data_IF_050265093583
#
_entry.id   IF_050265093583
#
_cell.length_a   1.000
_cell.length_b   1.000
_cell.length_c   1.000
_cell.angle_alpha   90.00
_cell.angle_beta   90.00
_cell.angle_gamma   90.00
#
_symmetry.space_group_name_H-M   'P 1'
#
loop_
_entity.id
_entity.type
_entity.pdbx_description
1 polymer ?
#
# COMPACT_ATOMS: atom_id res chain seq x y z
N UNK A 1 67.19 -0.31 50.32
CA UNK A 1 66.93 -0.25 51.87
C UNK A 1 65.15 0.42 51.78
N UNK A 2 64.15 -0.01 52.25
CA UNK A 2 62.93 0.02 52.82
C UNK A 2 61.56 0.57 51.64
N UNK A 3 60.88 -0.51 51.99
CA UNK A 3 59.30 -0.34 51.65
C UNK A 3 58.43 1.16 52.10
N UNK A 4 57.56 1.57 50.95
CA UNK A 4 56.56 1.78 52.04
C UNK A 4 55.66 1.73 50.90
N UNK A 5 54.47 1.19 50.71
CA UNK A 5 53.02 0.23 49.80
C UNK A 5 52.52 2.15 50.79
N UNK A 6 51.31 2.86 50.08
CA UNK A 6 50.38 2.77 50.39
C UNK A 6 49.37 4.50 50.21
N UNK A 7 48.56 4.08 48.63
CA UNK A 7 47.12 4.37 48.74
C UNK A 7 47.16 6.46 49.10
N UNK A 8 47.40 6.80 48.07
CA UNK A 8 45.55 8.20 47.98
C UNK A 8 45.09 8.04 46.75
N UNK A 9 43.79 7.58 46.20
CA UNK A 9 42.75 7.69 45.41
C UNK A 9 42.09 9.16 45.29
N UNK A 10 41.95 9.67 44.27
CA UNK A 10 41.20 10.48 43.88
C UNK A 10 41.05 10.43 41.95
N UNK A 11 39.97 10.47 41.53
CA UNK A 11 39.12 9.90 39.99
C UNK A 11 39.17 12.11 39.39
N UNK A 12 39.18 11.54 38.20
CA UNK A 12 38.65 12.90 37.29
C UNK A 12 39.09 13.40 36.52
N UNK A 13 39.47 13.53 35.23
CA UNK A 13 38.25 13.58 34.21
C UNK A 13 39.21 13.30 33.08
N UNK A 14 38.30 12.19 31.75
CA UNK A 14 37.99 12.10 30.40
C UNK A 14 39.09 13.37 29.32
N UNK A 15 40.02 12.63 28.77
CA UNK A 15 40.42 13.27 27.72
C UNK A 15 40.28 12.44 26.38
N UNK A 16 39.26 12.48 25.79
CA UNK A 16 38.62 12.09 24.87
C UNK A 16 39.94 11.51 23.58
N UNK A 17 40.36 10.32 23.47
CA UNK A 17 40.90 9.72 22.19
C UNK A 17 39.90 10.15 20.84
N UNK A 18 40.19 11.19 20.26
CA UNK A 18 40.01 11.74 18.49
C UNK A 18 40.22 9.98 17.88
N UNK A 19 39.16 8.97 17.92
CA UNK A 19 39.33 7.72 16.91
C UNK A 19 38.59 8.36 15.57
N UNK A 20 39.69 9.20 14.85
CA UNK A 20 39.39 9.39 13.70
C UNK A 20 39.36 7.84 13.09
N UNK A 21 38.48 7.52 12.64
CA UNK A 21 38.05 5.95 12.01
C UNK A 21 37.12 6.03 10.66
N UNK A 22 36.93 6.22 9.66
CA UNK A 22 36.37 6.59 8.34
C UNK A 22 34.86 6.63 8.42
N UNK A 23 34.55 7.41 7.51
CA UNK A 23 33.00 7.56 7.21
C UNK A 23 32.93 6.15 7.08
N UNK A 24 32.04 4.94 7.97
CA UNK A 24 31.60 4.29 7.69
C UNK A 24 30.32 5.05 7.92
N UNK A 25 29.05 4.67 6.52
CA UNK A 25 27.88 4.62 6.56
C UNK A 25 26.97 4.37 7.87
N UNK A 26 26.20 5.07 8.52
CA UNK A 26 25.54 5.03 9.70
C UNK A 26 24.86 4.20 9.34
N UNK A 27 24.81 2.91 10.00
CA UNK A 27 23.93 1.57 10.37
C UNK A 27 22.58 2.42 10.52
N UNK A 28 21.54 2.55 9.42
CA UNK A 28 20.94 3.02 9.48
C UNK A 28 20.06 1.56 9.54
N UNK A 29 19.78 0.91 10.70
CA UNK A 29 18.75 0.07 11.02
C UNK A 29 18.27 -1.05 10.18
N UNK A 30 18.37 -2.25 10.32
CA UNK A 30 17.36 -3.44 10.05
C UNK A 30 16.10 -2.74 10.40
N UNK A 31 15.39 -1.95 9.82
CA UNK A 31 13.80 -2.05 9.35
C UNK A 31 14.23 -2.79 8.73
N UNK A 32 13.60 -4.43 8.81
CA UNK A 32 13.09 -5.13 7.78
C UNK A 32 11.69 -4.29 7.88
N UNK A 33 11.71 -3.88 6.79
CA UNK A 33 10.64 -2.84 6.89
C UNK A 33 9.05 -4.06 6.19
N UNK A 34 8.30 -3.81 6.91
CA UNK A 34 7.34 -5.21 6.92
C UNK A 34 6.11 -3.90 6.08
N UNK A 35 6.39 -3.18 4.89
CA UNK A 35 6.01 -2.45 3.88
C UNK A 35 5.08 -3.57 3.67
N UNK A 36 3.96 -3.98 4.14
CA UNK A 36 3.19 -5.11 3.91
C UNK A 36 3.14 -5.60 2.37
N UNK A 37 3.96 -6.44 1.94
CA UNK A 37 3.72 -6.48 0.33
C UNK A 37 3.16 -7.15 0.08
N UNK A 38 2.86 -6.78 -1.15
CA UNK A 38 1.49 -6.87 -2.05
C UNK A 38 2.12 -7.92 -3.18
N UNK A 39 1.55 -8.87 -3.27
CA UNK A 39 1.90 -9.79 -4.28
C UNK A 39 1.31 -10.61 -5.38
N UNK A 40 1.81 -10.23 -6.93
CA UNK A 40 0.51 -10.73 -7.92
C UNK A 40 0.73 -12.40 -8.09
N UNK A 41 -0.79 -12.67 -8.04
CA UNK A 41 -0.51 -14.18 -8.45
C UNK A 41 -1.25 -13.97 -9.94
N UNK A 42 -0.05 -15.04 -11.10
CA UNK A 42 -0.37 -14.77 -12.52
C UNK A 42 -0.71 -16.30 -12.87
N UNK A 43 -1.22 -17.16 -12.29
CA UNK A 43 -1.66 -18.44 -12.60
C UNK A 43 -2.76 -19.38 -11.79
N UNK A 44 -3.32 -20.28 -12.05
CA UNK A 44 -3.75 -20.69 -11.43
C UNK A 44 -5.55 -20.91 -10.69
N UNK A 45 -5.92 -21.83 -10.05
CA UNK A 45 -7.22 -21.40 -9.61
C UNK A 45 -7.40 -21.42 -7.99
N UNK A 46 -7.76 -20.49 -7.26
CA UNK A 46 -7.75 -20.01 -5.98
C UNK A 46 -9.63 -19.37 -5.48
N UNK A 47 -9.51 -19.70 -4.47
CA UNK A 47 -10.82 -18.95 -3.31
C UNK A 47 -9.93 -17.40 -3.40
N UNK A 48 -10.75 -16.70 -3.83
CA UNK A 48 -9.90 -14.86 -3.80
C UNK A 48 -11.05 -14.34 -2.68
N UNK A 49 -10.43 -13.73 -2.22
CA UNK A 49 -11.74 -12.45 -1.11
C UNK A 49 -12.15 -11.46 -1.43
N UNK A 50 -13.06 -10.97 -1.87
CA UNK A 50 -13.32 -9.26 -2.46
C UNK A 50 -14.58 -8.90 -1.51
N UNK A 51 -14.03 -7.61 -0.51
CA UNK A 51 -15.08 -7.53 0.49
C UNK A 51 -15.21 -8.34 1.47
N UNK A 52 -16.32 -8.80 2.00
CA UNK A 52 -16.59 -9.70 2.98
C UNK A 52 -17.14 -11.23 2.05
N UNK A 53 -16.68 -10.98 0.78
CA UNK A 53 -17.34 -12.22 -0.10
C UNK A 53 -15.78 -13.04 -0.56
N UNK A 54 -15.90 -14.57 -0.80
CA UNK A 54 -15.13 -15.08 -1.71
C UNK A 54 -15.59 -16.13 -2.63
N UNK A 55 -14.82 -16.42 -3.89
CA UNK A 55 -15.00 -17.14 -5.10
C UNK A 55 -13.99 -18.07 -6.01
N UNK A 56 -14.67 -19.11 -6.37
CA UNK A 56 -13.29 -19.50 -6.58
C UNK A 56 -13.07 -19.16 -8.21
N UNK A 57 -12.11 -18.55 -8.21
CA UNK A 57 -11.75 -18.20 -9.73
C UNK A 57 -10.19 -18.59 -10.14
N UNK A 58 -10.03 -19.01 -11.64
CA UNK A 58 -9.02 -18.87 -12.49
C UNK A 58 -8.73 -17.28 -12.71
N UNK A 59 -7.24 -16.79 -11.93
CA UNK A 59 -6.72 -15.98 -11.96
C UNK A 59 -6.49 -14.64 -13.52
N UNK A 60 -6.45 -15.87 -14.42
CA UNK A 60 -6.49 -15.25 -15.73
C UNK A 60 -7.50 -15.10 -16.47
N UNK A 61 -8.86 -15.31 -15.80
CA UNK A 61 -10.14 -15.11 -16.46
C UNK A 61 -10.51 -13.71 -15.84
N UNK A 62 -10.13 -12.02 -16.76
CA UNK A 62 -9.71 -11.38 -16.28
C UNK A 62 -11.20 -10.77 -16.60
N UNK A 63 -12.23 -11.21 -17.19
CA UNK A 63 -13.90 -10.60 -17.48
C UNK A 63 -14.21 -10.93 -16.04
N UNK A 64 -14.31 -12.79 -15.46
CA UNK A 64 -14.77 -12.48 -14.45
C UNK A 64 -14.27 -11.62 -13.02
N UNK A 65 -13.03 -11.41 -13.27
CA UNK A 65 -12.66 -10.80 -11.93
C UNK A 65 -13.31 -9.42 -12.41
N UNK A 66 -12.99 -9.08 -13.22
CA UNK A 66 -13.90 -6.86 -13.84
C UNK A 66 -15.31 -7.43 -13.13
N UNK A 67 -16.02 -8.71 -13.46
CA UNK A 67 -17.35 -8.26 -13.10
C UNK A 67 -17.44 -8.79 -11.32
N UNK A 68 -16.92 -9.21 -10.81
CA UNK A 68 -16.50 -9.50 -9.25
C UNK A 68 -16.56 -7.76 -9.01
N UNK A 69 -15.27 -7.10 -9.35
CA UNK A 69 -15.07 -5.93 -9.12
C UNK A 69 -16.34 -4.97 -9.10
N UNK A 70 -16.74 -5.11 -10.29
CA UNK A 70 -17.43 -3.97 -10.65
C UNK A 70 -18.93 -4.11 -9.90
N UNK A 71 -19.23 -5.65 -9.54
CA UNK A 71 -20.47 -5.28 -8.59
C UNK A 71 -19.89 -5.09 -7.20
N UNK A 72 -18.89 -5.38 -7.13
CA UNK A 72 -18.21 -4.40 -5.57
C UNK A 72 -18.79 -3.25 -5.54
N UNK A 73 -17.81 -2.87 -6.38
CA UNK A 73 -17.66 -1.00 -6.25
C UNK A 73 -19.39 -0.59 -7.11
N UNK A 74 -19.44 -0.67 -8.07
CA UNK A 74 -20.39 -0.07 -8.78
C UNK A 74 -21.55 0.80 -8.05
N UNK A 75 -21.95 2.07 -7.90
CA UNK A 75 -22.30 3.26 -7.40
C UNK A 75 -22.20 3.39 -5.87
N UNK A 76 -21.13 2.24 -5.85
CA UNK A 76 -21.05 2.75 -4.05
C UNK A 76 -20.23 3.63 -3.65
N UNK A 77 -20.59 4.43 -2.39
CA UNK A 77 -20.18 5.92 -1.72
C UNK A 77 -18.54 5.47 -0.85
N UNK A 78 -17.85 5.77 -0.97
CA UNK A 78 -16.59 5.77 -0.40
C UNK A 78 -16.74 6.73 0.84
N UNK A 79 -16.45 6.45 2.23
CA UNK A 79 -16.25 7.07 3.45
C UNK A 79 -14.82 6.64 3.76
N UNK A 80 -15.09 7.94 4.84
CA UNK A 80 -13.61 8.48 5.17
C UNK A 80 -13.10 7.04 6.55
N UNK A 81 -13.89 6.66 7.09
CA UNK A 81 -13.79 6.07 8.14
C UNK A 81 -15.17 5.09 8.70
N UNK A 82 -14.92 3.94 9.15
CA UNK A 82 -15.95 3.19 9.12
C UNK A 82 -16.90 3.72 10.12
N UNK A 83 -17.05 4.23 10.93
CA UNK A 83 -18.70 5.00 11.03
C UNK A 83 -19.47 5.89 9.98
N UNK A 84 -19.10 5.42 8.78
CA UNK A 84 -19.78 5.94 7.64
C UNK A 84 -20.48 7.47 7.48
N UNK A 85 -19.99 8.08 8.68
CA UNK A 85 -20.39 9.49 8.57
C UNK A 85 -19.83 10.33 7.04
N UNK A 86 -18.65 10.40 6.53
CA UNK A 86 -18.11 11.50 5.87
C UNK A 86 -17.65 10.76 4.82
N UNK A 87 -18.58 11.21 3.64
CA UNK A 87 -17.82 10.41 1.92
C UNK A 87 -16.68 11.26 2.17
N UNK A 88 -15.83 10.17 1.56
CA UNK A 88 -14.53 10.35 0.73
C UNK A 88 -14.61 10.37 -0.89
N UNK A 89 -15.90 9.84 -1.61
CA UNK A 89 -16.09 10.19 -2.98
C UNK A 89 -17.12 8.60 -3.39
N UNK A 90 -17.06 8.36 -4.46
CA UNK A 90 -18.18 7.72 -4.70
C UNK A 90 -17.31 7.09 -6.36
N UNK A 91 -17.92 5.80 -6.61
CA UNK A 91 -17.65 4.91 -7.82
C UNK A 91 -18.68 5.08 -8.87
N UNK A 92 -18.64 5.31 -10.07
CA UNK A 92 -19.45 5.11 -11.31
C UNK A 92 -19.49 4.20 -11.24
N UNK A 93 -20.40 3.57 -12.72
CA UNK A 93 -21.09 2.57 -13.02
C UNK A 93 -19.47 1.94 -13.65
N UNK A 94 -18.46 2.20 -14.28
CA UNK A 94 -17.46 1.76 -14.88
C UNK A 94 -16.46 1.94 -14.07
N UNK A 95 -16.67 1.90 -12.61
CA UNK A 95 -15.54 1.73 -11.67
C UNK A 95 -14.52 2.72 -11.45
N UNK A 96 -14.89 4.49 -11.96
CA UNK A 96 -13.95 5.05 -11.98
C UNK A 96 -14.46 5.93 -10.51
N UNK A 97 -13.60 6.43 -10.12
CA UNK A 97 -13.61 7.02 -8.62
C UNK A 97 -13.67 8.85 -8.66
N UNK A 98 -14.31 9.16 -8.36
CA UNK A 98 -14.82 10.63 -8.08
C UNK A 98 -14.04 10.94 -6.77
N UNK A 99 -13.52 12.38 -6.43
CA UNK A 99 -13.73 12.81 -5.12
C UNK A 99 -14.75 13.52 -4.53
N UNK A 100 -15.69 13.54 -3.57
CA UNK A 100 -16.13 14.21 -2.73
C UNK A 100 -16.04 15.82 -2.84
N UNK A 101 -14.96 16.69 -3.30
CA UNK A 101 -14.91 17.39 -3.54
C UNK A 101 -14.67 18.71 -4.85
N UNK A 102 -14.78 17.22 -5.64
CA UNK A 102 -14.35 16.99 -7.37
C UNK A 102 -15.15 16.29 -7.83
N UNK A 103 -16.54 16.33 -8.49
CA UNK A 103 -17.09 15.25 -8.63
C UNK A 103 -17.47 15.56 -10.35
N UNK A 104 -16.66 16.34 -10.90
CA UNK A 104 -16.66 16.92 -12.14
C UNK A 104 -15.68 16.02 -12.85
N UNK A 105 -14.75 15.94 -12.13
CA UNK A 105 -13.39 14.72 -12.49
C UNK A 105 -13.18 13.55 -12.32
N UNK A 106 -12.64 12.74 -12.92
CA UNK A 106 -12.36 11.41 -12.79
C UNK A 106 -10.97 11.44 -11.65
N UNK A 107 -11.26 10.97 -10.34
CA UNK A 107 -10.03 11.30 -9.63
C UNK A 107 -8.83 9.77 -9.72
N UNK A 108 -9.37 8.91 -9.54
CA UNK A 108 -8.72 7.62 -10.55
C UNK A 108 -9.62 6.86 -11.35
N UNK A 109 -8.92 6.34 -12.29
CA UNK A 109 -10.01 5.88 -13.52
C UNK A 109 -9.17 4.08 -13.50
N UNK A 110 -10.34 3.73 -13.39
CA UNK A 110 -10.29 2.22 -13.29
C UNK A 110 -9.00 1.60 -14.70
N UNK A 111 -8.17 0.66 -14.53
CA UNK A 111 -7.65 0.19 -15.66
C UNK A 111 -7.65 -1.40 -16.03
N UNK A 112 -8.03 -2.28 -15.14
CA UNK A 112 -8.16 -3.34 -14.80
C UNK A 112 -8.03 -4.53 -13.66
N UNK A 113 -8.18 -5.40 -13.64
CA UNK A 113 -8.08 -6.59 -12.40
C UNK A 113 -6.77 -7.66 -12.35
N UNK A 114 -6.61 -7.48 -11.12
CA UNK A 114 -5.56 -9.44 -10.90
C UNK A 114 -6.09 -9.68 -9.76
N UNK A 115 -5.29 -10.74 -9.24
CA UNK A 115 -5.25 -11.46 -8.05
C UNK A 115 -4.17 -11.25 -7.28
N UNK A 116 -3.77 -10.59 -5.73
CA UNK A 116 -2.51 -10.20 -4.88
C UNK A 116 -2.69 -11.16 -4.05
N UNK A 117 -1.39 -11.59 -3.49
CA UNK A 117 -1.41 -11.89 -2.20
C UNK A 117 -0.99 -10.66 -0.95
N UNK A 118 -1.47 -10.70 -0.25
CA UNK A 118 -1.50 -9.82 0.80
C UNK A 118 -1.57 -10.40 2.36
N UNK A 119 -1.26 -10.20 3.25
CA UNK A 119 -1.37 -10.97 4.60
C UNK A 119 -1.77 -12.33 4.55
N UNK A 120 -1.01 -13.12 3.68
CA UNK A 120 -1.30 -14.49 3.55
C UNK A 120 -2.66 -15.05 3.14
N UNK A 121 -2.89 -13.98 2.26
CA UNK A 121 -4.66 -14.03 1.69
C UNK A 121 -4.68 -13.39 0.03
N UNK A 122 -5.18 -14.72 -0.87
CA UNK A 122 -5.42 -14.19 -2.01
C UNK A 122 -6.49 -12.94 -1.85
N UNK A 123 -6.44 -11.52 -2.43
CA UNK A 123 -7.64 -11.08 -2.57
C UNK A 123 -7.96 -10.66 -4.14
N UNK A 124 -9.23 -10.05 -4.87
CA UNK A 124 -9.34 -9.07 -5.89
C UNK A 124 -8.48 -7.90 -5.42
N UNK A 125 -7.78 -7.42 -6.70
CA UNK A 125 -7.25 -6.16 -6.80
C UNK A 125 -7.88 -5.52 -8.02
N UNK A 126 -7.52 -4.26 -7.86
CA UNK A 126 -8.04 -3.47 -9.23
C UNK A 126 -7.05 -2.50 -9.37
N UNK A 127 -6.27 -1.66 -10.06
CA UNK A 127 -5.28 -1.24 -10.86
C UNK A 127 -6.14 0.44 -11.31
N UNK A 128 -5.50 0.95 -10.64
CA UNK A 128 -6.05 2.35 -11.19
C UNK A 128 -5.03 3.42 -11.89
N UNK A 129 -5.30 4.04 -12.57
CA UNK A 129 -4.92 5.55 -13.00
C UNK A 129 -5.21 6.70 -11.93
N UNK A 130 -4.35 7.23 -11.82
CA UNK A 130 -4.45 8.54 -10.31
C UNK A 130 -3.95 9.64 -11.31
N UNK A 131 -5.31 10.49 -11.99
CA UNK A 131 -5.73 11.99 -12.61
C UNK A 131 -5.51 13.11 -11.62
N UNK A 132 -4.55 12.97 -10.35
CA UNK A 132 -4.03 13.93 -9.65
C UNK A 132 -2.47 14.28 -9.95
N UNK A 133 -1.88 15.28 -10.25
CA UNK A 133 -1.12 15.58 -10.67
C UNK A 133 -0.50 16.81 -8.93
N UNK A 134 1.09 17.20 -9.47
CA UNK A 134 1.50 17.86 -8.13
C UNK A 134 2.66 17.64 -7.84
N UNK A 135 3.47 17.92 -7.18
CA UNK A 135 4.77 17.66 -6.26
C UNK A 135 4.56 16.38 -5.64
N UNK A 136 5.29 15.69 -5.77
CA UNK A 136 5.69 13.91 -4.65
C UNK A 136 4.45 13.02 -5.43
N UNK A 137 3.91 14.00 -6.72
CA UNK A 137 2.67 12.77 -7.33
C UNK A 137 3.19 11.97 -8.90
N UNK A 138 4.40 11.47 -8.60
CA UNK A 138 5.08 11.74 -10.00
C UNK A 138 4.60 9.77 -10.29
N UNK A 139 4.52 9.12 -9.30
CA UNK A 139 3.75 7.72 -9.72
C UNK A 139 2.52 7.46 -9.27
N UNK A 140 1.64 7.04 -10.69
CA UNK A 140 0.19 7.51 -10.38
C UNK A 140 -0.45 6.37 -10.91
N UNK A 141 -0.20 5.15 -10.88
CA UNK A 141 -0.41 3.49 -10.44
C UNK A 141 -0.75 3.38 -9.53
N UNK A 142 -1.89 2.69 -8.76
CA UNK A 142 -2.97 2.67 -7.91
C UNK A 142 -3.33 0.70 -7.58
N UNK A 143 -2.66 0.25 -6.69
CA UNK A 143 -3.19 -0.73 -6.61
C UNK A 143 -4.47 -1.15 -5.43
N UNK A 144 -5.58 -1.46 -5.26
CA UNK A 144 -6.47 -1.41 -4.65
C UNK A 144 -7.29 -3.01 -4.36
N UNK A 145 -7.15 -3.29 -2.73
CA UNK A 145 -8.11 -4.10 -2.78
C UNK A 145 -9.18 -3.24 -1.68
N UNK A 146 -10.36 -3.88 -1.71
CA UNK A 146 -11.62 -4.18 -0.15
C UNK A 146 -10.96 -5.51 0.42
N UNK A 147 -10.95 -5.10 1.86
CA UNK A 147 -10.53 -6.20 2.68
C UNK A 147 -12.43 -6.37 3.17
N UNK A 148 -11.78 -7.38 4.01
CA UNK A 148 -12.92 -8.00 4.74
C UNK A 148 -13.68 -7.32 5.41
N UNK A 149 -13.30 -6.17 6.08
CA UNK A 149 -14.03 -4.69 6.55
C UNK A 149 -14.49 -3.65 6.07
N UNK A 150 -14.48 -3.72 4.51
CA UNK A 150 -14.88 -2.74 3.60
C UNK A 150 -13.88 -1.84 3.54
N UNK A 151 -12.56 -2.00 4.08
CA UNK A 151 -11.48 -0.67 3.96
C UNK A 151 -10.45 -0.82 2.46
N UNK A 152 -10.31 0.08 2.11
CA UNK A 152 -9.67 -0.18 0.44
C UNK A 152 -8.00 0.22 1.33
N UNK A 153 -7.88 -1.07 1.10
CA UNK A 153 -5.96 -1.21 1.16
C UNK A 153 -5.31 -0.48 -0.09
N UNK A 154 -4.90 0.23 -0.29
CA UNK A 154 -4.00 0.60 -1.22
C UNK A 154 -2.97 0.58 -1.43
N UNK A 155 -1.56 0.75 -2.90
CA UNK A 155 -0.37 0.81 -2.62
C UNK A 155 -0.64 1.97 -4.25
N UNK A 156 1.33 2.43 -4.17
CA UNK A 156 1.46 3.46 -5.15
C UNK A 156 2.26 2.14 -6.21
N UNK A 157 2.23 2.80 -7.50
CA UNK A 157 3.64 1.77 -8.10
C UNK A 157 3.64 2.08 -9.82
N UNK A 158 4.27 1.31 -10.26
CA UNK A 158 3.88 1.59 -12.35
C UNK A 158 4.19 2.61 -12.60
N UNK A 159 5.26 3.35 -12.18
CA UNK A 159 5.21 4.74 -12.80
C UNK A 159 4.35 6.02 -12.87
N UNK A 160 4.95 7.04 -14.19
CA UNK A 160 4.13 7.95 -14.64
C UNK A 160 3.54 8.07 -15.84
N UNK A 161 3.57 7.09 -16.72
CA UNK A 161 3.06 6.99 -17.86
C UNK A 161 2.04 5.99 -18.08
N UNK A 162 0.59 6.47 -18.21
CA UNK A 162 -0.64 5.77 -18.23
C UNK A 162 -0.63 4.64 -19.46
N UNK A 163 0.27 5.23 -20.42
CA UNK A 163 0.62 3.74 -21.68
C UNK A 163 1.56 2.44 -21.54
N UNK A 164 2.13 2.99 -20.31
CA UNK A 164 2.98 1.82 -19.52
C UNK A 164 2.08 1.14 -18.13
N UNK A 165 1.75 0.22 -18.81
CA UNK A 165 0.22 -0.47 -17.77
C UNK A 165 1.20 -1.29 -16.54
N UNK A 166 1.32 -1.10 -15.33
CA UNK A 166 2.02 -2.44 -14.52
C UNK A 166 1.58 -3.89 -15.60
N UNK A 167 3.11 -4.82 -14.73
CA UNK A 167 2.78 -5.95 -14.52
C UNK A 167 3.22 -6.77 -13.56
N UNK A 168 3.17 -8.03 -13.88
CA UNK A 168 3.48 -8.82 -12.21
C UNK A 168 5.15 -8.71 -11.40
N UNK A 169 5.35 -7.93 -11.96
CA UNK A 169 7.13 -7.62 -11.39
C UNK A 169 6.74 -6.12 -10.72
N UNK A 170 5.93 -5.26 -11.02
CA UNK A 170 5.45 -4.08 -10.73
C UNK A 170 6.06 -3.93 -8.97
N UNK A 171 6.93 -3.32 -8.40
CA UNK A 171 7.08 -2.91 -7.28
C UNK A 171 6.10 -2.19 -6.78
N UNK A 172 5.25 -2.60 -5.79
CA UNK A 172 4.08 -1.54 -5.39
C UNK A 172 4.07 -0.88 -3.44
N UNK A 173 4.49 -0.21 -3.43
CA UNK A 173 4.76 0.46 -1.93
C UNK A 173 2.90 0.77 -1.11
N UNK A 174 2.88 0.43 0.19
CA UNK A 174 1.69 0.54 0.87
C UNK A 174 1.92 1.71 1.19
N UNK A 175 0.26 2.50 1.04
CA UNK A 175 0.24 3.63 1.88
C UNK A 175 -0.06 3.20 3.72
N UNK A 176 0.49 4.68 4.06
CA UNK A 176 0.07 4.47 5.33
C UNK A 176 -1.36 4.49 6.08
N UNK A 177 -2.17 4.57 5.42
CA UNK A 177 -3.37 4.49 5.34
C UNK A 177 -4.36 4.32 4.70
N UNK A 178 -5.68 3.71 4.96
CA UNK A 178 -6.76 3.44 4.04
C UNK A 178 -7.12 4.72 3.05
N UNK A 179 -7.72 3.96 1.71
CA UNK A 179 -7.98 5.43 1.27
C UNK A 179 -9.76 5.52 1.43
N UNK A 180 -10.23 4.61 1.74
CA UNK A 180 -11.64 4.86 2.73
C UNK A 180 -12.36 3.36 3.03
N UNK A 181 -13.61 3.48 3.06
CA UNK A 181 -14.65 2.28 3.71
C UNK A 181 -15.71 2.00 2.92
N UNK A 182 -16.38 1.37 2.19
CA UNK A 182 -17.32 1.17 1.43
C UNK A 182 -18.51 0.31 2.52
N UNK A 183 -19.61 0.30 1.91
CA UNK A 183 -20.75 -0.19 2.56
C UNK A 183 -20.88 -1.52 1.75
N UNK A 184 -21.60 -2.99 2.25
CA UNK A 184 -22.26 -3.76 1.76
C UNK A 184 -21.07 -4.65 0.93
N UNK A 185 -19.53 -4.46 1.31
CA UNK A 185 -18.59 -5.11 0.93
C UNK A 185 -18.89 -6.50 0.60
#
# INVERSE_FOLDING_TARGET
MKIKKSYLLIIIFSLIVSCSNPATNPDNNNNENTQSSVKAVTSGIYAIQYGSKTSEIDVTDKANLQNLWFNLVNGQTVYKANDYKVIAGNFDNNANYYDSADKANIRTKFIECGVYEYNSKKYLAAIYWDNETGVGKEIRYRLIIVDENGAEQAWYGGGSDENVKPDENTQWVKYGFVFGYIKNY
#
